data_IF_883721402998
#
_entry.id   IF_883721402998
#
_cell.length_a   1.000
_cell.length_b   1.000
_cell.length_c   1.000
_cell.angle_alpha   90.00
_cell.angle_beta   90.00
_cell.angle_gamma   90.00
#
_symmetry.space_group_name_H-M   'P 1'
#
loop_
_entity.id
_entity.type
_entity.pdbx_description
1 polymer ?
#
# COMPACT_ATOMS: atom_id res chain seq x y z
N UNK A 1 3.81 -18.88 -1.52
CA UNK A 1 5.10 -17.38 -2.23
C UNK A 1 3.99 -16.43 -2.00
N UNK A 2 3.81 -15.16 -1.73
CA UNK A 2 2.90 -13.88 -1.43
C UNK A 2 3.57 -12.79 -2.35
N UNK A 3 2.77 -12.14 -2.99
CA UNK A 3 3.07 -10.73 -3.69
C UNK A 3 1.93 -9.48 -3.65
N UNK A 4 2.13 -8.41 -3.79
CA UNK A 4 1.46 -6.98 -3.55
C UNK A 4 2.18 -6.98 -5.13
N UNK A 5 0.34 -6.43 -5.54
CA UNK A 5 0.53 -6.07 -6.91
C UNK A 5 -0.48 -4.61 -6.87
N UNK A 6 0.05 -3.38 -7.61
CA UNK A 6 -1.17 -2.64 -8.17
C UNK A 6 -2.69 -3.47 -8.71
N UNK A 7 -4.08 -3.27 -8.52
CA UNK A 7 -4.64 -4.08 -9.37
C UNK A 7 -4.88 -3.20 -10.97
N UNK A 8 -4.38 -2.25 -11.00
CA UNK A 8 -4.10 -1.23 -12.24
C UNK A 8 -3.29 -1.74 -13.54
N UNK A 9 -1.86 -2.12 -12.67
CA UNK A 9 -1.08 -3.07 -13.58
C UNK A 9 -1.10 -4.48 -13.80
N UNK A 10 -1.98 -5.44 -13.36
CA UNK A 10 -2.71 -6.28 -13.39
C UNK A 10 -3.36 -6.24 -15.25
N UNK A 11 -2.74 -6.96 -16.20
CA UNK A 11 -3.76 -7.44 -17.50
C UNK A 11 -4.61 -8.13 -17.32
N UNK A 12 -5.44 -7.49 -17.47
CA UNK A 12 -7.40 -7.62 -17.28
C UNK A 12 -7.75 -8.60 -18.21
N UNK A 13 -6.82 -8.85 -19.75
CA UNK A 13 -7.39 -10.12 -20.25
C UNK A 13 -7.29 -11.39 -19.76
N UNK A 14 -6.07 -11.59 -19.19
CA UNK A 14 -5.71 -12.71 -18.48
C UNK A 14 -6.54 -12.59 -17.35
N UNK A 15 -6.98 -11.89 -16.78
CA UNK A 15 -8.39 -12.39 -15.60
C UNK A 15 -8.91 -12.91 -16.63
N UNK A 16 -9.83 -12.26 -17.45
CA UNK A 16 -10.74 -13.19 -18.11
C UNK A 16 -10.44 -13.98 -19.34
N UNK A 17 -9.30 -14.26 -19.80
CA UNK A 17 -9.24 -15.77 -20.05
C UNK A 17 -8.69 -16.62 -19.27
N UNK A 18 -8.41 -16.86 -17.66
CA UNK A 18 -8.26 -17.56 -17.08
C UNK A 18 -9.20 -17.62 -15.86
N UNK A 19 -10.79 -16.93 -16.37
CA UNK A 19 -11.49 -16.67 -15.36
C UNK A 19 -10.94 -16.58 -13.96
N UNK A 20 -10.09 -15.39 -13.95
CA UNK A 20 -9.88 -15.20 -12.41
C UNK A 20 -10.51 -13.97 -11.82
N UNK A 21 -10.72 -13.51 -10.57
CA UNK A 21 -11.71 -13.35 -9.70
C UNK A 21 -10.72 -12.18 -8.46
N UNK A 22 -10.87 -10.53 -8.52
CA UNK A 22 -10.60 -10.02 -7.34
C UNK A 22 -11.39 -10.16 -6.31
N UNK A 23 -11.38 -10.95 -5.01
CA UNK A 23 -11.81 -11.22 -4.45
C UNK A 23 -11.75 -10.38 -2.70
N UNK A 24 -12.38 -10.03 -1.95
CA UNK A 24 -12.39 -9.25 -1.06
C UNK A 24 -11.71 -10.20 0.22
N UNK A 25 -10.52 -10.12 0.64
CA UNK A 25 -10.26 -10.21 2.00
C UNK A 25 -11.23 -11.00 3.25
N UNK A 26 -12.10 -9.91 3.27
CA UNK A 26 -12.88 -10.05 4.06
C UNK A 26 -14.54 -11.23 3.53
N UNK A 27 -14.46 -11.54 2.12
CA UNK A 27 -15.84 -12.11 1.71
C UNK A 27 -14.75 -13.46 0.82
N UNK A 28 -13.63 -13.77 1.52
CA UNK A 28 -13.05 -14.79 0.73
C UNK A 28 -14.39 -16.38 0.95
N UNK A 29 -14.12 -16.72 -0.46
CA UNK A 29 -15.38 -18.16 -0.46
C UNK A 29 -15.01 -19.36 0.32
N UNK A 30 -15.21 -20.19 0.27
CA UNK A 30 -14.93 -21.34 0.23
C UNK A 30 -13.57 -21.95 -0.46
N UNK A 31 -12.46 -22.25 0.23
CA UNK A 31 -11.25 -22.77 -0.67
C UNK A 31 -10.90 -23.77 -0.22
N UNK A 32 -10.47 -24.38 -1.72
CA UNK A 32 -9.87 -26.03 -1.89
C UNK A 32 -8.87 -26.43 -0.43
N UNK A 33 -8.71 -27.40 0.37
CA UNK A 33 -7.67 -27.71 1.22
C UNK A 33 -7.39 -26.17 2.11
N UNK A 34 -5.86 -26.31 2.47
CA UNK A 34 -5.41 -25.20 3.51
C UNK A 34 -5.31 -23.90 3.18
N UNK A 35 -5.99 -24.23 1.86
CA UNK A 35 -5.55 -22.54 1.13
C UNK A 35 -6.21 -21.53 1.69
N UNK A 36 -7.22 -21.51 2.50
CA UNK A 36 -7.53 -20.32 3.66
C UNK A 36 -6.02 -20.39 5.04
N UNK A 37 -5.74 -20.98 5.41
CA UNK A 37 -4.30 -21.51 5.75
C UNK A 37 -3.37 -20.41 5.49
N UNK A 38 -2.53 -20.26 4.00
CA UNK A 38 -1.97 -19.91 3.53
C UNK A 38 -2.09 -18.50 3.40
N UNK A 39 -3.00 -18.47 3.08
CA UNK A 39 -3.75 -16.59 2.70
C UNK A 39 -3.53 -16.14 4.34
N UNK A 40 -4.01 -16.39 5.24
CA UNK A 40 -3.68 -16.33 6.83
C UNK A 40 -2.28 -16.15 6.60
N UNK A 41 -1.42 -16.98 6.64
CA UNK A 41 0.07 -16.87 6.70
C UNK A 41 0.27 -15.79 5.89
N UNK A 42 0.58 -15.54 4.15
CA UNK A 42 0.59 -15.08 3.62
C UNK A 42 0.35 -13.21 4.57
N UNK A 43 -0.61 -13.08 4.78
CA UNK A 43 -0.82 -11.78 5.02
C UNK A 43 -0.45 -11.68 6.71
N UNK A 44 -0.41 -12.21 7.34
CA UNK A 44 0.58 -11.91 8.58
C UNK A 44 2.08 -11.78 8.30
N UNK A 45 2.28 -12.28 6.91
CA UNK A 45 3.94 -12.46 6.72
C UNK A 45 3.95 -10.78 6.03
N UNK A 46 2.98 -9.99 5.28
CA UNK A 46 2.85 -9.24 4.76
C UNK A 46 2.62 -8.11 5.86
N UNK A 47 2.04 -7.83 6.78
CA UNK A 47 1.55 -7.13 8.17
C UNK A 47 2.76 -6.80 8.85
N UNK A 48 3.69 -8.06 9.23
CA UNK A 48 5.14 -7.78 9.71
C UNK A 48 6.27 -7.05 9.14
N UNK A 49 5.81 -7.24 7.21
CA UNK A 49 7.08 -6.54 6.70
C UNK A 49 6.90 -5.23 6.43
N UNK A 50 5.45 -4.85 6.58
CA UNK A 50 4.88 -3.33 6.28
C UNK A 50 5.19 -2.45 6.99
N UNK A 51 5.73 -2.53 8.47
CA UNK A 51 6.04 -1.57 9.37
C UNK A 51 7.60 -1.19 9.41
N UNK A 52 8.63 -2.31 8.61
CA UNK A 52 9.89 -1.97 8.06
C UNK A 52 10.44 -1.80 7.15
N UNK A 53 9.55 -2.00 5.82
CA UNK A 53 9.97 -1.98 4.17
C UNK A 53 9.07 -1.15 3.90
N UNK A 54 9.18 -0.79 2.98
CA UNK A 54 8.72 0.81 1.83
C UNK A 54 7.74 -0.81 0.80
N UNK A 55 6.71 -1.10 1.29
CA UNK A 55 6.25 -2.16 0.47
C UNK A 55 4.51 -1.46 -0.16
N UNK A 56 4.42 -0.51 0.90
CA UNK A 56 2.92 0.45 0.50
C UNK A 56 3.44 1.30 -0.72
N UNK A 57 4.84 1.81 -0.90
CA UNK A 57 4.80 2.84 -2.22
C UNK A 57 4.73 1.44 -3.08
N UNK A 58 4.87 0.16 -3.63
CA UNK A 58 4.78 -0.28 -4.61
C UNK A 58 3.56 -0.58 -4.95
N UNK A 59 2.08 -0.18 -4.22
CA UNK A 59 0.90 -0.34 -4.47
C UNK A 59 0.03 1.31 -4.93
N UNK A 60 1.57 2.09 -4.71
CA UNK A 60 0.69 3.29 -5.24
C UNK A 60 1.61 3.91 -6.48
N UNK A 61 0.72 4.89 -6.88
CA UNK A 61 1.31 5.78 -8.46
C UNK A 61 2.27 6.29 -7.98
N UNK A 62 3.27 6.67 -8.87
CA UNK A 62 4.65 7.35 -8.62
C UNK A 62 4.35 8.94 -7.61
N UNK A 63 3.56 9.36 -7.66
CA UNK A 63 2.72 10.94 -7.46
C UNK A 63 1.64 10.43 -6.47
N UNK A 64 1.93 9.96 -5.11
CA UNK A 64 0.69 10.02 -4.41
C UNK A 64 0.36 11.08 -3.51
N UNK A 65 -1.08 11.39 -2.71
CA UNK A 65 -1.38 11.78 -1.28
C UNK A 65 -1.46 11.02 -0.21
N UNK A 66 -0.66 12.25 0.85
CA UNK A 66 -0.86 11.08 1.95
C UNK A 66 -1.47 10.33 2.51
N UNK A 67 -3.14 10.89 2.18
CA UNK A 67 -4.34 9.73 2.25
C UNK A 67 -4.40 8.83 1.51
N UNK A 68 -3.71 8.99 -0.02
CA UNK A 68 -3.88 6.94 -0.06
C UNK A 68 -2.74 6.61 -0.01
N UNK A 69 -1.67 7.19 0.85
CA UNK A 69 -0.52 6.30 1.49
C UNK A 69 -1.01 5.63 3.09
N UNK A 70 -1.99 6.35 3.90
CA UNK A 70 -2.45 6.20 4.78
C UNK A 70 -4.03 4.36 4.74
N UNK A 71 -4.67 5.29 3.02
CA UNK A 71 -5.32 3.91 2.95
C UNK A 71 -5.03 2.91 2.53
N UNK A 72 -3.68 2.60 1.44
CA UNK A 72 -3.09 1.65 1.80
C UNK A 72 -2.09 0.64 2.97
N UNK A 73 -2.00 1.63 3.85
CA UNK A 73 -1.39 1.07 4.88
C UNK A 73 -2.33 0.79 5.92
N UNK A 74 -3.59 1.37 6.18
CA UNK A 74 -4.72 0.78 6.69
C UNK A 74 -5.08 -0.51 6.22
N UNK A 75 -5.54 -0.65 4.56
CA UNK A 75 -5.94 -1.44 3.74
C UNK A 75 -5.18 -3.09 4.43
N UNK A 76 -3.69 -2.83 4.67
CA UNK A 76 -2.47 -4.22 4.70
C UNK A 76 -2.54 -4.14 5.82
N UNK A 77 -2.97 -2.96 7.14
CA UNK A 77 -2.95 -3.70 8.17
C UNK A 77 -4.08 -4.16 9.32
N UNK A 78 -5.31 -3.96 8.49
CA UNK A 78 -7.04 -4.06 8.45
C UNK A 78 -7.06 -2.88 9.50
N UNK A 79 -6.53 -1.98 10.06
CA UNK A 79 -7.28 -1.13 11.24
C UNK A 79 -7.04 -0.15 10.47
N UNK A 80 -8.02 1.25 10.79
CA UNK A 80 -7.82 2.22 11.05
C UNK A 80 -6.94 2.98 11.68
N UNK A 81 -6.16 3.99 11.24
CA UNK A 81 -4.93 4.81 11.82
C UNK A 81 -5.38 6.12 12.17
N UNK A 82 -4.60 7.23 13.50
CA UNK A 82 -5.04 8.32 13.43
C UNK A 82 -4.43 9.29 12.30
N UNK A 83 -4.90 10.50 11.63
CA UNK A 83 -4.81 10.83 10.41
C UNK A 83 -3.59 11.57 11.05
N UNK A 84 -3.78 12.32 12.18
CA UNK A 84 -2.82 13.39 12.94
C UNK A 84 -1.48 12.60 12.91
N UNK A 85 -1.56 11.50 14.11
CA UNK A 85 -0.47 11.06 13.76
C UNK A 85 0.54 10.12 13.00
N UNK A 86 -0.30 9.57 11.94
CA UNK A 86 0.23 9.15 10.81
C UNK A 86 0.96 10.53 9.80
N UNK A 87 0.07 11.50 9.89
CA UNK A 87 1.00 13.09 9.18
C UNK A 87 2.20 13.25 10.26
N UNK A 88 2.12 12.71 11.23
CA UNK A 88 3.30 13.53 11.89
C UNK A 88 4.49 12.60 11.61
N UNK A 89 4.50 11.20 11.74
CA UNK A 89 5.62 10.52 11.39
C UNK A 89 5.79 10.32 9.82
N UNK A 90 4.80 10.67 8.94
CA UNK A 90 5.59 10.55 7.72
C UNK A 90 6.34 11.69 7.11
N UNK A 91 5.94 12.87 7.96
CA UNK A 91 7.24 14.17 8.54
C UNK A 91 8.36 14.03 9.09
N UNK A 92 8.66 12.94 9.76
CA UNK A 92 9.76 12.29 9.85
C UNK A 92 10.73 11.70 9.09
N UNK A 93 9.40 11.50 8.10
CA UNK A 93 10.59 9.99 7.49
C UNK A 93 11.44 10.91 5.93
N UNK A 94 12.76 11.10 5.65
CA UNK A 94 12.95 11.73 4.29
C UNK A 94 12.83 11.37 3.08
N UNK A 95 12.60 9.80 3.03
CA UNK A 95 12.40 9.52 1.78
C UNK A 95 10.94 9.50 1.26
N UNK A 96 10.23 10.35 1.57
CA UNK A 96 8.76 10.75 1.20
C UNK A 96 8.95 12.49 1.08
N UNK A 97 9.28 12.57 -0.17
CA UNK A 97 9.27 13.96 -0.77
C UNK A 97 8.10 14.51 -0.92
N UNK A 98 7.86 15.43 -0.24
CA UNK A 98 7.00 16.66 -0.69
C UNK A 98 7.52 17.48 -1.88
N UNK A 99 6.50 17.43 -3.12
CA UNK A 99 6.54 18.02 -4.28
C UNK A 99 5.88 19.00 -4.57
N UNK A 100 6.33 20.15 -5.28
CA UNK A 100 5.30 21.19 -5.62
C UNK A 100 4.07 20.97 -6.59
N UNK A 101 3.65 19.98 -6.71
CA UNK A 101 2.43 19.62 -7.48
C UNK A 101 1.69 19.06 -6.65
N UNK A 102 0.36 19.17 -6.80
CA UNK A 102 -1.28 19.13 -6.14
C UNK A 102 -1.90 18.04 -7.25
N UNK A 103 -2.54 17.29 -6.36
CA UNK A 103 -3.82 16.37 -7.20
C UNK A 103 -4.72 17.26 -7.45
N UNK A 104 -5.14 17.65 -8.41
CA UNK A 104 -6.38 18.47 -9.25
C UNK A 104 -7.49 17.50 -9.03
N UNK A 105 -7.24 16.18 -9.50
CA UNK A 105 -8.55 15.26 -10.51
C UNK A 105 -8.58 14.71 -8.96
N UNK A 106 -8.44 14.08 -7.98
CA UNK A 106 -9.11 13.19 -7.05
C UNK A 106 -9.46 13.96 -5.72
N UNK A 107 -8.68 15.57 -5.60
CA UNK A 107 -9.10 16.21 -4.59
C UNK A 107 -9.72 17.86 -4.94
N UNK A 108 -10.75 17.90 -4.12
CA UNK A 108 -11.61 18.71 -4.56
C UNK A 108 -10.81 20.44 -4.06
N UNK A 109 -9.61 20.35 -2.92
CA UNK A 109 -9.05 21.20 -2.68
C UNK A 109 -7.67 21.18 -2.82
N UNK A 110 -7.17 20.60 -3.57
CA UNK A 110 -5.33 20.42 -4.16
C UNK A 110 -4.48 19.47 -2.75
N UNK A 111 -5.14 18.79 -2.99
CA UNK A 111 -4.22 17.99 -1.86
C UNK A 111 -2.77 17.82 -2.32
N UNK A 112 -1.27 18.04 -1.70
CA UNK A 112 -0.11 18.04 -2.36
C UNK A 112 0.34 16.53 -2.12
N UNK A 113 0.98 16.31 -3.02
CA UNK A 113 1.67 15.01 -3.92
C UNK A 113 2.48 14.90 -3.31
N UNK A 114 3.06 13.83 -3.71
CA UNK A 114 4.51 13.50 -2.51
C UNK A 114 5.35 11.93 -3.62
N UNK A 115 6.41 11.94 -3.53
CA UNK A 115 7.30 10.50 -3.98
C UNK A 115 7.85 10.20 -3.24
N UNK A 116 8.25 9.05 -3.92
CA UNK A 116 8.97 7.99 -2.81
C UNK A 116 10.28 8.24 -3.17
N UNK A 117 11.12 8.61 -1.97
CA UNK A 117 12.74 8.71 -2.59
C UNK A 117 13.77 7.36 -2.43
N UNK A 118 13.82 6.78 -3.10
CA UNK A 118 14.66 5.19 -3.00
C UNK A 118 15.94 5.88 -2.93
N UNK A 119 16.68 6.30 -3.12
CA UNK A 119 17.95 7.14 -2.91
C UNK A 119 18.12 7.21 -1.56
N UNK A 120 17.31 8.10 -0.69
CA UNK A 120 16.95 8.74 0.49
C UNK A 120 16.92 7.07 1.50
N UNK A 121 16.36 6.19 0.98
CA UNK A 121 16.30 5.06 1.86
C UNK A 121 17.24 4.35 1.51
N UNK A 122 17.58 4.27 0.58
CA UNK A 122 18.75 3.36 0.58
C UNK A 122 20.46 3.95 1.44
N UNK A 123 20.21 5.32 1.74
CA UNK A 123 21.26 5.79 2.83
C UNK A 123 20.73 6.08 3.97
N UNK A 124 19.11 6.05 4.81
CA UNK A 124 19.03 5.60 5.70
C UNK A 124 17.36 4.89 5.71
N UNK A 125 17.65 3.44 6.05
CA UNK A 125 16.60 2.81 5.96
C UNK A 125 15.81 2.39 7.09
N UNK A 126 15.45 3.20 7.93
CA UNK A 126 14.78 3.44 8.59
C UNK A 126 13.43 3.89 8.08
N UNK A 127 12.52 2.30 8.54
CA UNK A 127 10.94 3.07 7.89
C UNK A 127 10.37 2.36 9.68
N UNK A 128 9.62 3.00 10.23
CA UNK A 128 8.55 2.99 11.45
C UNK A 128 7.62 3.68 11.01
N UNK A 129 6.37 3.15 10.92
CA UNK A 129 4.79 4.12 10.74
C UNK A 129 4.21 3.69 11.81
N UNK A 130 4.34 2.52 12.46
CA UNK A 130 3.33 2.02 13.85
C UNK A 130 3.51 2.74 15.15
#
# INVERSE_FOLDING_TARGET
YCTLINVKDYDDSLRVEHGLEWVSLNELPELYSDHKLMIRNAIAQIRRRINHEPLSFKLLPDLFTLTQLQHVFEAVIGEEIDKRNFRKRVKDIDFIEKTELIDKVNSKRGAALYRFNKKAYEEDPSFNLK
#
